data_IF_133766151253
#
_entry.id   IF_133766151253
#
_cell.length_a   1.000
_cell.length_b   1.000
_cell.length_c   1.000
_cell.angle_alpha   90.00
_cell.angle_beta   90.00
_cell.angle_gamma   90.00
#
_symmetry.space_group_name_H-M   'P 1'
#
loop_
_entity.id
_entity.type
_entity.pdbx_description
1 polymer ?
#
# COMPACT_ATOMS: atom_id res chain seq x y z
N UNK A 1 2.11 -4.46 -5.56
CA UNK A 1 2.57 -3.36 -6.00
C UNK A 1 2.05 -3.03 -4.22
N UNK A 2 2.23 -1.70 -3.47
CA UNK A 2 2.00 -1.21 -2.41
C UNK A 2 3.43 -1.82 -1.17
N UNK A 3 3.97 -2.41 -1.94
CA UNK A 3 5.40 -2.55 -0.96
C UNK A 3 5.75 -1.54 0.27
N UNK A 4 5.93 -1.43 0.89
CA UNK A 4 6.77 -0.23 1.74
C UNK A 4 8.40 -0.36 2.37
N UNK A 5 9.22 -0.41 1.57
CA UNK A 5 10.60 -0.74 1.81
C UNK A 5 11.25 1.08 2.72
N UNK A 6 12.04 -0.03 3.19
CA UNK A 6 12.85 1.09 4.35
C UNK A 6 13.90 1.57 4.03
N UNK A 7 14.66 2.30 3.43
CA UNK A 7 15.87 3.00 3.46
C UNK A 7 17.05 3.04 4.51
N UNK A 8 18.35 2.81 4.69
CA UNK A 8 19.14 2.85 5.79
C UNK A 8 18.89 4.48 6.29
N UNK A 9 18.31 5.51 5.46
CA UNK A 9 18.18 6.94 6.57
C UNK A 9 16.54 6.80 7.18
N UNK A 10 15.96 5.37 6.97
CA UNK A 10 14.49 4.96 8.08
C UNK A 10 13.19 5.79 7.18
N UNK A 11 13.21 6.55 5.76
CA UNK A 11 12.05 7.18 5.22
C UNK A 11 11.63 6.00 4.70
N UNK A 12 10.42 5.91 4.82
CA UNK A 12 9.59 4.49 4.09
C UNK A 12 9.01 5.14 2.79
N UNK A 13 9.21 4.52 1.87
CA UNK A 13 8.92 4.52 0.23
C UNK A 13 7.91 3.55 -0.07
N UNK A 14 6.81 4.19 -0.50
CA UNK A 14 5.76 2.88 -1.13
C UNK A 14 5.87 2.95 -2.69
N UNK A 15 5.92 1.79 -2.79
CA UNK A 15 5.93 1.17 -4.39
C UNK A 15 4.54 1.22 -5.04
N UNK A 16 4.45 2.19 -6.24
CA UNK A 16 3.26 2.03 -7.04
C UNK A 16 3.40 1.60 -8.24
N UNK A 17 2.89 1.46 -9.38
CA UNK A 17 2.68 0.97 -10.29
C UNK A 17 3.55 1.02 -11.22
N UNK A 18 4.98 2.11 -11.19
CA UNK A 18 5.58 2.05 -12.35
C UNK A 18 7.39 1.43 -11.23
N UNK A 19 6.70 0.62 -10.46
CA UNK A 19 8.10 0.24 -9.43
C UNK A 19 9.14 -0.34 -10.18
N UNK A 20 10.22 -0.20 -9.89
CA UNK A 20 11.46 -0.94 -10.00
C UNK A 20 10.67 -2.46 -9.53
N UNK A 21 11.17 -3.75 -10.14
CA UNK A 21 10.94 -5.20 -10.10
C UNK A 21 12.15 -5.50 -8.82
N UNK A 22 13.15 -5.18 -9.23
CA UNK A 22 14.35 -5.61 -8.37
C UNK A 22 14.71 -4.68 -7.15
N UNK A 23 13.99 -4.86 -6.00
CA UNK A 23 14.40 -3.81 -4.79
C UNK A 23 15.55 -4.48 -3.76
N UNK A 24 16.62 -3.45 -3.58
CA UNK A 24 17.39 -3.86 -2.10
C UNK A 24 17.35 -3.70 -0.81
N UNK A 25 15.93 -2.76 -0.55
CA UNK A 25 15.58 -2.52 0.90
C UNK A 25 14.76 -3.27 2.03
N UNK A 26 15.02 -3.48 2.97
CA UNK A 26 14.27 -4.37 3.74
C UNK A 26 12.86 -3.67 3.65
N UNK A 27 11.80 -4.85 3.49
CA UNK A 27 10.48 -4.28 3.12
C UNK A 27 9.52 -4.65 4.56
N UNK A 28 9.24 -3.38 5.15
CA UNK A 28 8.16 -3.61 6.33
C UNK A 28 6.83 -4.30 6.06
N UNK A 29 6.41 -4.09 4.70
CA UNK A 29 4.79 -5.25 4.65
C UNK A 29 4.47 -4.42 3.12
N UNK A 30 3.40 -4.48 3.27
CA UNK A 30 2.29 -3.74 2.06
C UNK A 30 1.15 -3.40 2.09
N UNK A 31 0.62 -2.50 1.71
CA UNK A 31 -0.71 -1.70 1.83
C UNK A 31 -2.07 -2.41 1.23
N UNK A 32 -2.84 -2.50 1.67
CA UNK A 32 -3.79 -3.24 1.18
C UNK A 32 -4.21 -2.46 -0.23
N UNK A 33 -5.07 -3.56 -1.36
CA UNK A 33 -4.94 -2.79 -2.58
C UNK A 33 -5.87 -1.23 -2.40
N UNK A 34 -6.96 -1.02 -1.71
CA UNK A 34 -7.82 0.00 -1.05
C UNK A 34 -6.96 1.34 -0.69
N UNK A 35 -6.15 0.93 0.40
CA UNK A 35 -5.11 1.53 1.07
C UNK A 35 -4.18 2.78 0.30
N UNK A 36 -3.93 1.64 -0.79
CA UNK A 36 -3.08 1.96 -1.69
C UNK A 36 -3.67 2.95 -3.21
N UNK A 37 -5.05 2.86 -3.41
CA UNK A 37 -5.51 3.48 -4.36
C UNK A 37 -6.06 5.03 -3.13
N UNK A 38 -5.98 4.66 -2.01
CA UNK A 38 -6.36 5.79 -1.07
C UNK A 38 -5.35 7.41 -0.99
N UNK A 39 -3.96 6.30 -1.03
CA UNK A 39 -2.88 6.90 -0.73
C UNK A 39 -2.76 7.67 -2.26
N UNK A 40 -2.43 7.34 -3.22
CA UNK A 40 -2.58 7.86 -4.56
C UNK A 40 -3.17 9.28 -5.11
N UNK A 41 -4.30 9.42 -4.17
CA UNK A 41 -4.85 10.80 -4.23
C UNK A 41 -4.54 11.62 -3.10
N UNK A 42 -3.11 11.23 -1.96
CA UNK A 42 -2.70 12.21 -1.08
C UNK A 42 -1.63 12.93 -2.15
N UNK A 43 -1.93 14.01 -1.57
CA UNK A 43 -0.47 15.40 -2.25
C UNK A 43 0.56 15.95 -1.43
N UNK A 44 1.76 15.82 -1.93
CA UNK A 44 3.11 15.92 -1.08
C UNK A 44 2.36 16.81 -0.31
N UNK A 45 3.36 16.53 1.47
CA UNK A 45 3.14 17.18 2.60
C UNK A 45 2.02 17.09 3.07
N UNK A 46 1.08 16.27 2.34
CA UNK A 46 0.00 15.54 3.64
C UNK A 46 0.55 14.42 4.20
N UNK A 47 -0.04 14.17 5.71
CA UNK A 47 0.31 13.24 6.72
C UNK A 47 -0.73 12.25 6.32
N UNK A 48 -0.12 10.82 6.54
CA UNK A 48 -0.53 9.69 6.44
C UNK A 48 0.25 8.57 7.52
N UNK A 49 -1.40 8.14 8.35
CA UNK A 49 -0.72 7.34 8.91
C UNK A 49 -1.54 5.53 8.87
N UNK A 50 -0.10 4.97 8.85
CA UNK A 50 -0.34 3.59 8.74
C UNK A 50 -0.89 2.69 9.75
N UNK A 51 -1.87 1.66 9.76
CA UNK A 51 -2.17 0.64 10.23
C UNK A 51 -2.15 -0.70 9.94
N UNK A 52 -1.74 -1.61 11.09
CA UNK A 52 -1.75 -2.68 10.80
C UNK A 52 -3.11 -3.69 10.47
N UNK A 53 -3.00 -4.41 9.59
CA UNK A 53 -4.52 -5.16 9.26
C UNK A 53 -3.67 -6.66 9.21
N UNK A 54 -4.93 -7.67 9.37
CA UNK A 54 -4.49 -9.02 9.34
C UNK A 54 -5.12 -9.09 8.20
N UNK A 55 -4.32 -10.43 7.52
CA UNK A 55 -4.19 -10.25 5.64
C UNK A 55 -6.06 -10.94 5.73
N UNK A 56 -6.23 -11.94 5.66
CA UNK A 56 -8.28 -11.82 6.20
C UNK A 56 -8.90 -10.95 5.69
N UNK A 57 -8.47 -10.02 6.80
CA UNK A 57 -10.15 -8.66 6.55
C UNK A 57 -9.46 -7.87 5.40
N UNK A 58 -8.23 -7.94 5.38
CA UNK A 58 -7.68 -7.38 3.89
C UNK A 58 -8.54 -7.47 2.52
N UNK A 59 -7.87 -9.16 2.81
CA UNK A 59 -8.90 -9.56 1.78
C UNK A 59 -9.75 -9.92 1.46
N UNK A 60 -10.50 -10.00 2.46
CA UNK A 60 -12.69 -9.85 2.14
C UNK A 60 -13.29 -8.56 1.61
N UNK A 61 -12.30 -7.60 2.46
CA UNK A 61 -12.75 -5.99 1.94
C UNK A 61 -12.48 -5.77 0.89
N UNK A 62 -11.16 -6.50 -0.21
CA UNK A 62 -10.98 -6.22 -1.46
C UNK A 62 -12.09 -6.94 -2.21
N UNK A 63 -12.46 -7.88 -1.98
CA UNK A 63 -13.18 -8.88 -2.47
C UNK A 63 -14.84 -8.35 -2.67
N UNK A 64 -15.20 -7.78 -1.47
CA UNK A 64 -16.53 -7.30 -1.39
C UNK A 64 -16.35 -5.67 -2.01
N UNK A 65 -15.22 -4.85 -2.32
CA UNK A 65 -15.12 -4.03 -2.98
C UNK A 65 -15.04 -4.10 -4.57
N UNK A 66 -14.57 -5.38 -4.90
CA UNK A 66 -14.88 -5.86 -6.40
C UNK A 66 -16.26 -6.00 -6.46
N UNK A 67 -16.78 -7.06 -5.84
CA UNK A 67 -17.97 -6.93 -6.10
C UNK A 67 -19.66 -5.92 -6.20
N UNK A 68 -18.90 -4.95 -5.53
CA UNK A 68 -19.67 -3.74 -5.84
C UNK A 68 -20.02 -2.87 -7.02
N UNK A 69 -19.09 -2.98 -7.75
CA UNK A 69 -18.97 -2.84 -9.33
C UNK A 69 -19.32 -3.82 -10.13
N UNK A 70 -19.56 -5.06 -9.96
CA UNK A 70 -19.73 -6.28 -10.60
C UNK A 70 -21.66 -5.72 -11.41
N UNK A 71 -22.43 -4.88 -11.01
CA UNK A 71 -23.60 -4.69 -11.14
C UNK A 71 -23.54 -3.91 -12.26
#
# INVERSE_FOLDING_TARGET
MGAIQVPPDGQPIVLLNDRQTIGGYPRLGALTPLALARLAQYLPGESVRLKPVVQETAHRQHVEYLHRFSE
#
